data_IF_939007004219
#
_entry.id   IF_939007004219
#
_cell.length_a   1.000
_cell.length_b   1.000
_cell.length_c   1.000
_cell.angle_alpha   90.00
_cell.angle_beta   90.00
_cell.angle_gamma   90.00
#
_symmetry.space_group_name_H-M   'P 1'
#
loop_
_entity.id
_entity.type
_entity.pdbx_description
1 polymer ?
#
# COMPACT_ATOMS: atom_id res chain seq x y z
N UNK A 1 -7.88 -41.35 -21.92
CA UNK A 1 -7.41 -40.83 -20.75
C UNK A 1 -7.02 -39.27 -21.20
N UNK A 2 -7.51 -38.34 -20.99
CA UNK A 2 -6.94 -37.27 -21.46
C UNK A 2 -6.27 -36.30 -19.97
N UNK A 3 -5.19 -36.39 -20.04
CA UNK A 3 -4.06 -35.60 -19.03
C UNK A 3 -4.45 -33.71 -18.71
N UNK A 4 -5.56 -33.71 -17.93
CA UNK A 4 -5.63 -32.34 -17.48
C UNK A 4 -4.47 -31.49 -17.17
N UNK A 5 -3.48 -30.62 -18.19
CA UNK A 5 -2.47 -30.26 -17.70
C UNK A 5 -3.02 -28.77 -17.18
N UNK A 6 -2.97 -29.28 -15.89
CA UNK A 6 -2.93 -27.66 -14.95
C UNK A 6 -2.06 -26.62 -15.21
N UNK A 7 -2.55 -25.43 -16.32
CA UNK A 7 -2.28 -24.38 -16.08
C UNK A 7 -1.56 -23.54 -14.59
N UNK A 8 -0.96 -23.48 -14.31
CA UNK A 8 -0.09 -22.82 -13.25
C UNK A 8 -0.19 -21.40 -14.07
N UNK A 9 -0.61 -20.60 -13.78
CA UNK A 9 -0.32 -18.95 -14.29
C UNK A 9 0.90 -19.00 -13.71
N UNK A 10 2.02 -18.47 -14.13
CA UNK A 10 3.61 -18.25 -13.14
C UNK A 10 2.81 -17.16 -12.30
N UNK A 11 3.17 -17.49 -11.17
CA UNK A 11 3.29 -16.06 -9.98
C UNK A 11 4.29 -15.19 -10.24
N UNK A 12 4.10 -13.88 -10.75
CA UNK A 12 5.01 -13.68 -11.47
C UNK A 12 5.79 -12.49 -10.27
N UNK A 13 6.76 -13.10 -9.84
CA UNK A 13 7.88 -12.74 -8.51
C UNK A 13 8.43 -11.48 -9.21
N UNK A 14 8.41 -10.79 -8.56
CA UNK A 14 8.47 -9.19 -8.70
C UNK A 14 10.59 -9.25 -8.22
N UNK A 15 11.18 -8.20 -8.95
CA UNK A 15 12.37 -7.74 -7.94
C UNK A 15 11.70 -7.18 -6.88
N UNK A 16 13.26 -7.28 -6.21
CA UNK A 16 13.28 -6.48 -4.90
C UNK A 16 12.35 -5.12 -5.08
N UNK A 17 13.55 -4.30 -6.30
CA UNK A 17 13.77 -2.61 -6.65
C UNK A 17 11.87 -2.57 -7.18
N UNK A 18 11.39 -3.64 -7.80
CA UNK A 18 10.22 -3.39 -8.23
C UNK A 18 9.00 -3.75 -7.24
N UNK A 19 9.56 -4.58 -6.06
CA UNK A 19 8.57 -4.20 -5.31
C UNK A 19 8.95 -2.81 -3.98
N UNK A 20 9.63 -2.29 -3.75
CA UNK A 20 9.70 -0.76 -3.61
C UNK A 20 9.06 0.33 -4.43
N UNK A 21 9.33 -0.04 -5.75
CA UNK A 21 8.63 1.03 -6.55
C UNK A 21 7.26 1.18 -6.79
N UNK A 22 6.79 -0.53 -7.12
CA UNK A 22 5.13 -0.87 -6.97
C UNK A 22 4.53 0.08 -4.92
N UNK A 23 5.38 -0.57 -4.33
CA UNK A 23 4.94 0.18 -2.63
C UNK A 23 5.31 1.80 -2.97
N UNK A 24 5.84 1.82 -3.02
CA UNK A 24 6.38 3.87 -3.43
C UNK A 24 4.82 4.63 -3.91
N UNK A 25 4.54 3.90 -5.60
CA UNK A 25 4.01 4.61 -6.38
C UNK A 25 2.23 4.45 -5.41
N UNK A 26 1.94 3.33 -4.97
CA UNK A 26 1.00 2.72 -4.23
C UNK A 26 0.53 3.79 -3.05
N UNK A 27 1.65 4.18 -2.02
CA UNK A 27 1.68 5.04 -1.05
C UNK A 27 1.78 7.00 -1.63
N UNK A 28 2.27 7.07 -2.33
CA UNK A 28 1.88 8.59 -3.44
C UNK A 28 0.79 8.46 -3.40
N UNK A 29 0.12 7.23 -4.45
CA UNK A 29 -1.47 7.59 -5.00
C UNK A 29 -2.05 7.61 -3.95
N UNK A 30 -2.09 7.01 -2.66
CA UNK A 30 -2.99 6.59 -1.73
C UNK A 30 -2.67 8.69 -1.00
N UNK A 31 -1.74 9.17 -0.94
CA UNK A 31 -1.95 10.18 0.08
C UNK A 31 -2.18 11.44 -0.91
N UNK A 32 -2.03 11.17 -2.52
CA UNK A 32 -2.84 12.19 -3.09
C UNK A 32 -4.38 12.07 -3.19
N UNK A 33 -4.82 10.94 -3.39
CA UNK A 33 -6.04 10.73 -2.47
C UNK A 33 -6.65 10.93 -1.77
N UNK A 34 -6.50 10.53 -0.22
CA UNK A 34 -6.59 11.72 1.12
C UNK A 34 -6.45 12.89 1.12
N UNK A 35 -5.60 13.51 0.71
CA UNK A 35 -5.24 14.69 0.98
C UNK A 35 -6.31 15.55 -0.12
N UNK A 36 -6.47 14.94 -1.03
CA UNK A 36 -8.24 15.59 -1.92
C UNK A 36 -9.02 15.21 -1.02
N UNK A 37 -9.19 14.12 -0.54
CA UNK A 37 -10.56 13.60 -0.15
C UNK A 37 -10.71 14.76 1.55
N UNK A 38 -9.41 15.02 2.32
CA UNK A 38 -9.51 15.88 3.46
C UNK A 38 -9.90 17.59 2.59
N UNK A 39 -9.16 18.03 1.86
CA UNK A 39 -9.32 19.38 1.31
C UNK A 39 -11.28 19.31 0.84
N UNK A 40 -11.54 18.32 0.42
CA UNK A 40 -12.94 18.52 -0.25
C UNK A 40 -13.74 18.99 1.59
N UNK A 41 -13.70 17.64 2.27
CA UNK A 41 -14.40 17.76 3.53
C UNK A 41 -14.09 19.21 4.58
N UNK A 42 -13.08 19.65 4.16
CA UNK A 42 -12.69 21.23 4.36
C UNK A 42 -13.22 22.46 3.98
N UNK A 43 -13.16 22.25 2.46
CA UNK A 43 -14.21 22.96 2.03
C UNK A 43 -16.06 22.43 1.76
N UNK A 44 -16.64 23.26 2.93
CA UNK A 44 -17.94 23.06 3.02
C UNK A 44 -18.26 23.82 1.80
N UNK A 45 -18.07 23.98 0.38
CA UNK A 45 -18.45 24.94 -0.91
C UNK A 45 -18.78 23.93 -2.07
N UNK A 46 -19.08 23.48 -2.69
CA UNK A 46 -19.90 23.87 -4.08
C UNK A 46 -18.96 22.61 -4.87
N UNK A 47 -19.51 21.31 -5.39
CA UNK A 47 -19.91 20.57 -6.37
C UNK A 47 -20.73 19.18 -6.14
N UNK A 48 -21.17 18.77 -7.65
CA UNK A 48 -22.08 17.31 -7.25
C UNK A 48 -20.73 16.25 -7.37
N UNK A 49 -20.96 15.36 -7.30
CA UNK A 49 -20.40 13.90 -6.75
C UNK A 49 -19.32 13.96 -8.00
N UNK A 50 -18.18 14.38 -7.90
CA UNK A 50 -17.38 14.44 -8.88
C UNK A 50 -16.66 13.23 -8.91
N UNK A 51 -16.78 12.15 -9.84
CA UNK A 51 -16.34 10.85 -10.16
C UNK A 51 -14.93 10.57 -9.42
N UNK A 52 -13.72 11.55 -9.68
CA UNK A 52 -12.98 11.40 -9.29
C UNK A 52 -12.98 11.34 -7.89
N UNK A 53 -13.62 11.44 -6.57
CA UNK A 53 -13.53 11.51 -5.70
C UNK A 53 -13.98 10.40 -5.00
N UNK A 54 -14.93 9.64 -5.99
CA UNK A 54 -15.89 7.87 -6.08
C UNK A 54 -14.19 6.95 -6.39
N UNK A 55 -13.61 7.88 -6.97
CA UNK A 55 -12.49 6.71 -7.43
C UNK A 55 -11.23 7.34 -5.94
N UNK A 56 -10.79 8.30 -5.95
CA UNK A 56 -10.11 8.37 -4.41
C UNK A 56 -10.58 7.90 -3.48
N UNK A 57 -12.13 7.68 -3.16
CA UNK A 57 -12.33 7.12 -1.86
C UNK A 57 -12.04 5.21 -2.43
N UNK A 58 -12.46 5.07 -3.04
CA UNK A 58 -12.20 3.46 -3.15
C UNK A 58 -10.96 3.14 -3.43
N UNK A 59 -9.48 3.99 -4.09
CA UNK A 59 -8.51 3.76 -3.71
C UNK A 59 -8.18 3.35 -2.83
N UNK A 60 -8.50 4.70 -1.82
CA UNK A 60 -8.00 4.76 -0.14
C UNK A 60 -8.63 3.43 0.63
N UNK A 61 -9.68 2.86 0.52
CA UNK A 61 -10.81 1.64 0.46
C UNK A 61 -9.81 0.51 0.54
N UNK A 62 -9.49 0.33 -0.81
CA UNK A 62 -9.11 -1.11 -1.24
C UNK A 62 -7.47 -0.91 -0.45
N UNK A 63 -6.57 0.12 -0.51
CA UNK A 63 -5.36 0.12 0.00
C UNK A 63 -5.57 -0.66 1.42
N UNK A 64 -6.21 0.08 2.15
CA UNK A 64 -6.67 0.17 3.56
C UNK A 64 -7.00 -0.92 3.56
N UNK A 65 -7.95 -1.74 2.90
CA UNK A 65 -8.21 -3.28 3.10
C UNK A 65 -7.23 -4.64 3.07
N UNK A 66 -6.47 -4.14 1.57
CA UNK A 66 -5.23 -5.31 1.55
C UNK A 66 -4.46 -5.09 2.45
N UNK A 67 -3.88 -4.25 3.20
CA UNK A 67 -3.11 -3.87 4.16
C UNK A 67 -3.79 -4.17 5.71
N UNK A 68 -4.73 -4.25 5.72
CA UNK A 68 -5.75 -5.05 6.97
C UNK A 68 -5.26 -6.87 6.98
N UNK A 69 -4.91 -7.08 5.66
CA UNK A 69 -4.44 -8.59 5.61
C UNK A 69 -3.54 -8.89 5.73
N UNK A 70 -2.72 -7.94 5.55
CA UNK A 70 -1.36 -8.22 6.12
C UNK A 70 -1.07 -8.26 7.60
N UNK A 71 0.18 -9.03 8.19
CA UNK A 71 0.37 -8.94 9.98
C UNK A 71 0.79 -7.39 10.49
N UNK A 72 1.01 -7.48 11.71
CA UNK A 72 0.64 -6.25 12.65
C UNK A 72 1.99 -5.05 12.06
N UNK A 73 3.08 -5.91 11.97
CA UNK A 73 4.42 -5.42 11.33
C UNK A 73 4.50 -5.03 10.12
N UNK A 74 3.78 -5.52 9.30
CA UNK A 74 3.83 -5.08 7.87
C UNK A 74 2.82 -3.64 8.00
N UNK A 75 2.24 -3.66 8.71
CA UNK A 75 1.07 -2.66 8.48
C UNK A 75 1.27 -1.25 9.33
N UNK A 76 2.14 -1.78 10.46
CA UNK A 76 2.89 -0.74 10.97
C UNK A 76 3.94 -0.09 9.76
N UNK A 77 5.02 -0.84 9.25
CA UNK A 77 6.14 -0.20 8.45
C UNK A 77 5.11 0.12 7.19
N UNK A 78 4.72 -0.70 6.48
CA UNK A 78 3.57 0.42 5.43
C UNK A 78 3.19 1.39 5.66
N UNK A 79 2.49 1.59 6.83
CA UNK A 79 1.81 2.49 7.21
C UNK A 79 2.59 3.73 7.21
N UNK A 80 3.73 3.84 8.16
CA UNK A 80 4.72 4.99 8.16
C UNK A 80 5.44 5.00 7.46
N UNK A 81 6.14 3.83 6.07
CA UNK A 81 7.18 4.20 5.24
C UNK A 81 6.17 4.62 4.30
N UNK A 82 5.11 4.52 3.98
CA UNK A 82 4.47 4.63 2.50
C UNK A 82 3.13 5.52 2.75
N UNK A 83 2.25 4.96 3.45
CA UNK A 83 0.89 5.83 3.23
C UNK A 83 0.77 7.16 4.01
N UNK A 84 1.66 7.60 5.63
CA UNK A 84 1.35 8.55 6.38
C UNK A 84 2.88 9.34 6.47
N UNK A 85 2.95 10.48 6.94
CA UNK A 85 4.00 11.12 6.81
C UNK A 85 4.69 10.80 8.11
N UNK A 86 5.72 10.46 8.42
CA UNK A 86 6.62 10.07 9.32
C UNK A 86 7.76 10.27 9.71
N UNK A 87 8.16 10.99 10.65
CA UNK A 87 9.49 11.48 10.83
C UNK A 87 10.40 10.88 10.58
N UNK A 88 11.48 11.35 10.05
CA UNK A 88 12.79 10.85 9.45
C UNK A 88 13.45 9.98 10.62
N UNK A 89 13.55 8.08 10.27
CA UNK A 89 14.12 7.54 11.37
C UNK A 89 13.22 7.02 12.62
N UNK A 90 11.79 6.93 12.44
CA UNK A 90 10.65 6.54 12.83
C UNK A 90 10.85 5.24 13.82
N UNK A 91 11.63 4.24 12.89
CA UNK A 91 11.90 3.13 13.13
C UNK A 91 12.55 2.61 14.21
N UNK A 92 13.20 3.80 14.96
CA UNK A 92 14.18 3.77 16.19
C UNK A 92 13.64 3.30 17.32
N UNK A 93 12.13 3.72 17.56
CA UNK A 93 11.24 3.55 18.29
C UNK A 93 10.62 2.30 18.56
N UNK A 94 10.81 1.25 17.53
CA UNK A 94 10.33 -0.18 17.35
C UNK A 94 11.64 -1.27 17.35
N UNK A 95 12.55 -0.78 16.58
CA UNK A 95 13.40 -1.95 16.03
C UNK A 95 14.57 -0.96 15.61
N UNK A 96 15.77 -2.45 15.52
CA UNK A 96 17.43 -2.06 15.36
C UNK A 96 16.91 -1.60 14.30
N UNK A 97 18.00 -0.90 13.58
CA UNK A 97 18.56 -0.51 12.43
C UNK A 97 18.47 -1.90 11.01
N UNK A 98 19.28 -2.88 11.79
CA UNK A 98 19.30 -3.86 10.36
C UNK A 98 18.14 -5.02 10.80
N UNK A 99 17.51 -4.59 11.89
CA UNK A 99 16.23 -5.73 11.93
C UNK A 99 15.04 -4.69 10.88
N UNK A 100 14.76 -3.78 11.01
CA UNK A 100 14.48 -2.77 10.17
C UNK A 100 14.12 -2.71 8.55
N UNK A 101 15.03 -3.06 8.23
CA UNK A 101 15.33 -3.09 6.67
C UNK A 101 15.34 -4.44 6.00
N UNK A 102 15.41 -5.42 7.18
CA UNK A 102 14.60 -6.64 6.77
C UNK A 102 13.67 -7.07 6.81
N UNK A 103 13.15 -6.49 7.78
CA UNK A 103 11.20 -6.63 8.04
C UNK A 103 10.88 -5.39 6.95
N UNK A 104 11.56 -4.78 6.76
CA UNK A 104 10.59 -3.42 5.72
C UNK A 104 10.98 -4.68 4.24
N UNK A 105 11.76 -5.35 3.91
CA UNK A 105 11.96 -5.99 3.10
C UNK A 105 10.42 -6.69 3.06
N UNK A 106 10.43 -7.39 3.97
CA UNK A 106 9.32 -8.56 4.24
C UNK A 106 8.11 -8.34 4.15
N UNK A 107 7.73 -6.66 4.50
CA UNK A 107 6.70 -5.80 4.55
C UNK A 107 5.77 -5.38 3.46
N UNK A 108 6.91 -5.37 2.45
CA UNK A 108 6.86 -4.23 0.61
C UNK A 108 6.17 -5.80 0.50
N UNK A 109 6.83 -6.72 0.45
CA UNK A 109 6.62 -8.02 -0.30
C UNK A 109 4.88 -8.34 -0.22
N UNK A 110 4.94 -8.17 1.31
CA UNK A 110 3.51 -9.23 1.77
C UNK A 110 2.48 -8.05 1.07
N UNK A 111 3.00 -6.68 1.02
CA UNK A 111 1.96 -5.57 1.05
C UNK A 111 1.16 -5.91 -0.64
N UNK A 112 2.70 -5.70 -1.12
CA UNK A 112 2.37 -5.69 -2.50
C UNK A 112 1.83 -6.87 -3.14
N UNK A 113 2.07 -8.14 -2.59
CA UNK A 113 1.46 -9.41 -2.77
C UNK A 113 -0.23 -8.92 -2.18
N UNK A 114 -0.51 -8.89 -1.71
CA UNK A 114 -2.24 -8.41 -0.58
C UNK A 114 -2.67 -7.17 -2.00
N UNK A 115 -2.16 -6.95 -3.08
CA UNK A 115 -2.82 -6.01 -3.59
C UNK A 115 -3.27 -6.55 -5.15
N UNK A 116 -2.95 -8.06 -4.96
CA UNK A 116 -3.72 -8.86 -6.34
C UNK A 116 -3.48 -7.80 -7.77
N UNK A 117 -1.87 -7.68 -7.55
CA UNK A 117 -1.90 -6.73 -8.70
C UNK A 117 -1.39 -7.95 -10.28
#
# INVERSE_FOLDING_TARGET
>A
MMSNKKTSAAVKDFTKEQYELIAGYVGRTYQIAKNRMDLERSSDMISEPDSTYADDAKMVYYVDRCLLECDRTTQLIIRKEYLEESAHKWYEEYFSRSTYYRLKTDAIRQFVESLNL
#
